data_IF_074397323039
#
_entry.id   IF_074397323039
#
_cell.length_a   1.000
_cell.length_b   1.000
_cell.length_c   1.000
_cell.angle_alpha   90.00
_cell.angle_beta   90.00
_cell.angle_gamma   90.00
#
_symmetry.space_group_name_H-M   'P 1'
#
loop_
_entity.id
_entity.type
_entity.pdbx_description
1 polymer ?
#
# COMPACT_ATOMS: atom_id res chain seq x y z
N UNK A 1 -45.77 -57.05 9.66
CA UNK A 1 -45.18 -58.49 10.05
C UNK A 1 -43.89 -58.11 9.44
N UNK A 2 -43.04 -57.06 9.96
CA UNK A 2 -41.97 -57.73 11.23
C UNK A 2 -40.78 -57.90 10.83
N UNK A 3 -39.50 -57.55 11.14
CA UNK A 3 -39.19 -56.44 11.82
C UNK A 3 -37.56 -56.80 11.77
N UNK A 4 -36.97 -55.47 12.15
CA UNK A 4 -35.18 -55.77 12.72
C UNK A 4 -34.17 -56.74 12.50
N UNK A 5 -33.24 -56.59 12.51
CA UNK A 5 -31.95 -55.67 12.89
C UNK A 5 -30.43 -56.34 11.92
N UNK A 6 -29.48 -55.40 11.77
CA UNK A 6 -28.38 -55.39 12.22
C UNK A 6 -26.77 -56.80 11.95
N UNK A 7 -26.27 -55.28 11.18
CA UNK A 7 -24.72 -56.14 11.41
C UNK A 7 -24.10 -56.11 9.58
N UNK A 8 -23.34 -54.86 10.45
CA UNK A 8 -22.14 -54.71 10.76
C UNK A 8 -20.40 -54.92 9.91
N UNK A 9 -20.25 -53.88 9.06
CA UNK A 9 -18.70 -54.20 8.81
C UNK A 9 -18.48 -52.88 7.93
N UNK A 10 -17.98 -52.10 8.70
CA UNK A 10 -17.57 -50.44 8.29
C UNK A 10 -16.02 -50.96 7.97
N UNK A 11 -15.67 -50.03 7.07
CA UNK A 11 -14.48 -49.32 6.51
C UNK A 11 -14.20 -50.07 5.34
N UNK A 12 -13.45 -48.98 3.92
CA UNK A 12 -12.21 -48.56 4.20
C UNK A 12 -12.55 -46.97 3.99
N UNK A 13 -11.03 -46.31 5.23
CA UNK A 13 -10.68 -45.33 4.20
C UNK A 13 -10.86 -44.35 3.81
N UNK A 14 -11.70 -43.40 4.86
CA UNK A 14 -10.76 -41.70 4.35
C UNK A 14 -10.03 -41.55 4.33
N UNK A 15 -9.30 -41.06 3.32
CA UNK A 15 -7.81 -40.24 3.58
C UNK A 15 -8.68 -38.94 4.48
N UNK A 16 -8.06 -38.89 5.96
CA UNK A 16 -8.06 -37.56 6.18
C UNK A 16 -6.65 -36.90 5.89
N UNK A 17 -7.28 -35.50 4.87
CA UNK A 17 -6.37 -34.31 4.49
C UNK A 17 -6.15 -33.68 5.96
N UNK A 18 -4.98 -33.77 6.91
CA UNK A 18 -5.13 -33.11 7.41
C UNK A 18 -4.02 -31.73 7.36
N UNK A 19 -5.12 -31.12 6.95
CA UNK A 19 -4.74 -29.25 7.09
C UNK A 19 -4.43 -29.15 8.03
N UNK A 20 -2.99 -28.55 8.45
CA UNK A 20 -2.29 -27.94 9.68
C UNK A 20 -3.09 -26.16 9.83
N UNK A 21 -4.19 -26.14 10.97
CA UNK A 21 -4.31 -24.88 10.63
C UNK A 21 -3.45 -24.19 12.18
N UNK A 22 -2.64 -23.79 11.62
CA UNK A 22 -1.67 -22.63 12.26
C UNK A 22 -0.73 -21.89 11.27
N UNK A 23 -1.21 -21.06 10.94
CA UNK A 23 -0.66 -19.73 10.86
C UNK A 23 -0.84 -18.62 11.01
N UNK A 24 0.37 -18.47 11.96
CA UNK A 24 0.49 -17.03 13.06
C UNK A 24 -0.23 -16.34 12.30
N UNK A 25 -1.44 -15.51 12.84
CA UNK A 25 -1.60 -14.35 12.45
C UNK A 25 -0.44 -13.33 13.30
N UNK A 26 0.46 -13.16 12.38
CA UNK A 26 0.76 -12.04 12.92
C UNK A 26 0.43 -11.03 12.37
N UNK A 27 -0.65 -10.01 13.52
CA UNK A 27 -1.07 -8.90 13.28
C UNK A 27 0.09 -8.39 13.42
N UNK A 28 0.68 -7.75 12.32
CA UNK A 28 1.50 -6.36 11.98
C UNK A 28 1.50 -5.42 13.14
N UNK A 29 2.08 -4.83 14.34
CA UNK A 29 1.52 -3.88 15.38
C UNK A 29 1.21 -2.36 14.28
N UNK A 30 0.47 -2.37 13.62
CA UNK A 30 -0.24 -0.82 13.54
C UNK A 30 -0.23 0.08 14.58
N UNK A 31 0.84 0.70 15.04
CA UNK A 31 0.76 1.35 16.14
C UNK A 31 1.94 1.75 16.75
N UNK A 32 3.00 2.09 15.82
CA UNK A 32 4.03 2.76 16.51
C UNK A 32 4.29 4.11 16.94
N UNK A 33 3.82 5.03 17.68
CA UNK A 33 3.60 5.90 17.84
C UNK A 33 4.54 7.16 17.76
N UNK A 34 4.02 7.89 16.16
CA UNK A 34 5.32 8.82 16.03
C UNK A 34 5.06 10.18 16.64
N UNK A 35 4.42 10.20 17.75
CA UNK A 35 4.45 11.01 18.90
C UNK A 35 5.17 10.91 20.05
N UNK A 36 6.67 10.94 19.75
CA UNK A 36 7.47 10.82 20.48
C UNK A 36 7.71 12.71 20.95
N UNK A 37 7.18 13.45 21.93
CA UNK A 37 7.33 14.75 21.92
C UNK A 37 8.68 15.05 22.16
N UNK A 38 9.25 16.38 21.13
CA UNK A 38 10.74 16.27 21.65
C UNK A 38 11.38 16.84 23.03
N UNK A 39 11.68 15.53 23.53
CA UNK A 39 12.73 15.45 24.77
C UNK A 39 13.91 16.09 24.55
N UNK A 40 13.65 17.58 24.88
CA UNK A 40 15.04 18.08 25.38
C UNK A 40 15.61 17.03 26.30
N UNK A 41 16.86 16.64 25.93
CA UNK A 41 17.81 16.21 26.93
C UNK A 41 17.77 17.20 28.11
N UNK A 42 17.68 17.59 29.05
CA UNK A 42 18.12 18.68 30.11
C UNK A 42 19.17 17.48 30.70
N UNK A 43 20.53 17.70 29.74
CA UNK A 43 21.78 17.57 30.78
C UNK A 43 21.94 17.84 31.91
N UNK A 44 21.77 17.91 32.88
CA UNK A 44 22.24 18.03 34.14
C UNK A 44 23.62 18.45 34.37
N UNK A 45 23.63 19.68 33.75
CA UNK A 45 25.06 20.53 34.58
C UNK A 45 25.25 20.32 35.55
N UNK A 46 25.72 19.57 36.49
CA UNK A 46 26.69 19.57 37.46
C UNK A 46 28.22 20.15 36.99
N UNK A 47 28.53 21.69 37.23
CA UNK A 47 29.35 22.19 38.02
C UNK A 47 29.38 23.89 38.50
N UNK A 48 28.54 24.25 39.51
CA UNK A 48 28.81 25.27 40.03
C UNK A 48 30.15 26.23 40.07
N UNK A 49 30.46 26.65 39.27
CA UNK A 49 31.73 28.01 38.98
C UNK A 49 30.57 29.33 38.68
N UNK A 50 30.64 29.74 40.29
CA UNK A 50 30.00 31.35 40.60
C UNK A 50 30.08 31.69 38.80
N UNK A 51 29.13 31.76 37.92
CA UNK A 51 28.83 32.21 36.74
C UNK A 51 28.65 33.80 36.40
N UNK A 52 30.43 34.41 37.11
CA UNK A 52 30.41 35.85 37.03
C UNK A 52 30.61 36.05 35.53
N UNK A 53 30.14 36.81 34.94
CA UNK A 53 30.08 37.53 33.54
C UNK A 53 31.79 38.61 33.77
N UNK A 54 33.04 37.77 33.39
CA UNK A 54 34.19 38.26 33.35
C UNK A 54 34.75 39.55 33.08
N UNK A 55 33.76 40.44 31.90
CA UNK A 55 33.87 41.54 31.82
C UNK A 55 33.53 42.70 33.44
N UNK A 56 32.99 41.81 34.19
CA UNK A 56 32.95 42.35 35.36
C UNK A 56 33.86 42.85 35.98
N UNK A 57 34.86 42.04 35.85
CA UNK A 57 36.17 42.03 36.30
C UNK A 57 37.45 43.47 36.12
N UNK A 58 36.90 43.96 34.63
CA UNK A 58 37.17 45.09 33.98
C UNK A 58 37.34 45.86 35.37
N UNK A 59 38.43 46.44 35.72
CA UNK A 59 38.76 48.16 36.28
C UNK A 59 37.57 48.72 35.99
N UNK A 60 36.93 49.80 36.18
CA UNK A 60 35.89 51.27 35.73
C UNK A 60 36.77 51.99 35.48
N UNK A 61 36.06 52.75 34.43
CA UNK A 61 36.62 53.62 33.95
C UNK A 61 37.42 54.86 34.52
N UNK A 62 38.76 55.94 33.98
CA UNK A 62 39.38 56.23 34.71
C UNK A 62 38.39 57.70 35.15
N UNK A 63 38.98 58.07 36.86
CA UNK A 63 37.91 58.94 37.09
C UNK A 63 37.91 60.07 36.60
N UNK A 64 36.52 60.95 36.28
CA UNK A 64 36.75 62.13 35.63
C UNK A 64 37.25 63.70 36.64
N UNK A 65 36.75 63.55 37.71
CA UNK A 65 37.38 63.96 39.05
C UNK A 65 38.83 64.44 38.94
N UNK A 66 39.96 64.03 38.33
CA UNK A 66 41.15 64.52 38.51
C UNK A 66 41.26 65.47 37.19
N UNK A 67 40.04 65.75 36.55
CA UNK A 67 40.58 66.75 35.23
C UNK A 67 39.95 68.22 35.75
N UNK A 68 39.44 68.91 36.90
CA UNK A 68 38.60 69.63 37.38
C UNK A 68 39.86 70.57 38.28
N UNK A 69 40.52 70.21 38.02
CA UNK A 69 41.80 71.37 38.90
C UNK A 69 42.78 72.06 37.36
N UNK A 70 41.99 73.59 37.19
CA UNK A 70 42.54 74.01 35.83
C UNK A 70 43.88 74.81 36.41
N UNK A 71 44.01 74.06 36.91
CA UNK A 71 46.01 74.84 37.13
C UNK A 71 47.10 73.73 37.15
N UNK A 72 47.73 73.58 36.03
CA UNK A 72 49.12 72.99 35.75
C UNK A 72 49.16 71.86 34.75
N UNK A 73 48.65 71.89 33.55
CA UNK A 73 49.25 71.06 32.68
C UNK A 73 50.71 71.31 31.72
N UNK A 74 51.77 71.48 32.72
CA UNK A 74 52.90 71.64 32.56
C UNK A 74 54.50 70.73 33.32
N UNK A 75 53.79 69.67 33.80
CA UNK A 75 55.20 69.33 34.67
C UNK A 75 55.23 67.78 34.53
N UNK A 76 54.15 66.82 33.31
CA UNK A 76 54.85 65.27 32.88
C UNK A 76 55.86 65.49 32.68
N UNK A 77 56.85 65.16 33.14
CA UNK A 77 58.55 65.15 32.34
C UNK A 77 58.07 64.00 31.30
N UNK A 78 58.98 64.40 30.39
CA UNK A 78 59.15 63.51 28.88
C UNK A 78 59.45 62.20 29.47
N UNK A 79 60.34 61.97 30.27
CA UNK A 79 60.44 60.35 30.98
C UNK A 79 58.69 59.92 31.00
N UNK A 80 58.06 60.26 31.93
CA UNK A 80 56.56 59.79 32.15
C UNK A 80 56.20 59.12 30.75
N UNK A 81 56.08 60.73 29.79
CA UNK A 81 55.38 60.66 28.40
C UNK A 81 55.62 59.21 27.79
N UNK A 82 57.24 58.99 28.05
CA UNK A 82 57.64 57.89 27.24
C UNK A 82 57.60 56.53 27.72
N UNK A 83 57.28 56.39 29.27
CA UNK A 83 56.38 55.35 30.23
C UNK A 83 54.77 55.40 29.61
N UNK A 84 54.35 56.48 29.25
CA UNK A 84 53.00 56.58 29.57
C UNK A 84 52.54 55.79 28.19
N UNK A 85 53.58 55.94 27.03
CA UNK A 85 53.48 55.69 25.28
C UNK A 85 53.56 53.96 25.57
N UNK A 86 54.90 53.68 26.15
CA UNK A 86 55.40 52.17 26.46
C UNK A 86 54.41 51.40 26.90
N UNK A 87 53.58 51.81 28.42
CA UNK A 87 52.46 50.72 28.64
C UNK A 87 50.94 50.70 27.71
N UNK A 88 50.93 51.92 26.63
CA UNK A 88 50.02 51.31 25.89
C UNK A 88 50.29 50.94 24.73
N UNK A 89 51.57 51.30 23.96
CA UNK A 89 51.88 49.84 23.46
C UNK A 89 51.76 48.49 23.92
N UNK A 90 52.32 48.13 24.95
CA UNK A 90 52.43 46.84 25.62
C UNK A 90 51.14 46.62 25.81
N UNK A 91 50.41 46.56 26.47
CA UNK A 91 49.13 47.05 26.51
C UNK A 91 48.50 46.13 25.07
N UNK A 92 48.55 46.86 24.03
CA UNK A 92 48.07 46.59 22.59
C UNK A 92 48.79 45.57 22.15
N UNK A 93 49.60 45.23 22.37
CA UNK A 93 50.80 44.10 21.99
C UNK A 93 50.70 43.12 22.39
N UNK A 94 50.01 43.05 24.14
CA UNK A 94 49.37 42.08 24.29
C UNK A 94 47.79 41.68 24.16
N UNK A 95 46.86 42.51 24.04
CA UNK A 95 45.82 42.41 23.57
C UNK A 95 45.68 41.62 21.97
N UNK A 96 46.42 41.73 21.07
CA UNK A 96 46.56 41.72 19.42
C UNK A 96 47.39 40.47 19.36
N UNK A 97 48.72 40.21 19.89
CA UNK A 97 49.32 39.58 19.86
C UNK A 97 48.66 37.89 20.05
N UNK A 98 48.19 37.12 18.90
CA UNK A 98 47.46 35.53 19.01
C UNK A 98 47.74 34.68 20.23
N UNK A 99 48.40 34.87 21.44
CA UNK A 99 48.51 34.33 22.78
C UNK A 99 47.22 34.83 23.57
N UNK A 100 46.31 35.69 23.49
CA UNK A 100 45.35 35.91 23.84
C UNK A 100 43.87 35.56 23.98
N UNK A 101 44.19 33.86 23.81
CA UNK A 101 42.55 33.34 23.42
C UNK A 101 41.50 33.29 24.90
N UNK A 102 42.04 34.35 25.76
CA UNK A 102 41.52 33.98 26.70
C UNK A 102 41.42 35.35 27.14
N UNK A 103 39.77 35.87 27.57
CA UNK A 103 39.30 37.14 28.57
C UNK A 103 39.82 37.55 29.92
N UNK A 104 39.84 36.63 30.58
CA UNK A 104 40.27 36.64 31.94
C UNK A 104 41.80 37.03 31.47
N UNK A 105 42.24 36.45 30.70
CA UNK A 105 44.06 37.09 30.53
C UNK A 105 44.38 38.46 30.01
N UNK A 106 42.89 38.84 29.25
CA UNK A 106 43.07 40.02 28.80
C UNK A 106 42.77 40.96 29.30
N UNK A 107 41.67 40.38 30.34
CA UNK A 107 40.99 41.41 31.56
C UNK A 107 42.60 41.76 32.38
N UNK A 108 43.08 40.79 32.74
CA UNK A 108 44.52 41.40 33.83
C UNK A 108 45.10 42.07 32.59
N UNK A 109 45.80 42.06 32.07
CA UNK A 109 46.58 42.90 31.07
C UNK A 109 46.20 44.61 31.31
N UNK A 110 44.70 44.88 30.75
CA UNK A 110 43.90 45.68 30.55
C UNK A 110 44.31 46.50 32.27
N UNK A 111 43.76 45.64 33.31
CA UNK A 111 43.94 46.15 34.40
C UNK A 111 44.95 46.36 34.99
N UNK A 112 46.05 45.77 34.33
CA UNK A 112 47.62 46.16 35.12
C UNK A 112 48.16 47.38 34.35
N UNK A 113 47.71 47.63 32.80
CA UNK A 113 48.25 48.58 32.19
C UNK A 113 47.00 49.90 32.58
N UNK A 114 46.25 49.73 33.20
CA UNK A 114 45.36 51.31 33.76
C UNK A 114 46.20 51.67 35.26
N UNK A 115 46.12 50.41 35.81
CA UNK A 115 46.77 50.69 37.12
C UNK A 115 48.46 51.36 36.70
N UNK A 116 48.79 51.37 35.87
CA UNK A 116 49.87 52.16 36.04
C UNK A 116 49.59 53.47 35.18
N UNK A 117 48.70 53.31 34.43
CA UNK A 117 48.55 54.62 33.79
C UNK A 117 47.61 55.93 35.06
N UNK A 118 46.82 55.34 36.15
CA UNK A 118 46.43 56.08 37.22
C UNK A 118 47.26 56.27 38.07
N UNK A 119 48.12 55.75 38.17
CA UNK A 119 49.42 55.90 38.94
C UNK A 119 51.12 57.24 38.73
N UNK A 120 50.71 57.28 36.81
CA UNK A 120 50.64 58.48 36.16
C UNK A 120 50.41 59.45 36.00
N UNK A 121 49.41 59.22 36.69
CA UNK A 121 47.99 60.44 36.25
C UNK A 121 48.12 60.73 34.90
N UNK A 122 47.60 59.52 33.96
CA UNK A 122 47.96 60.28 32.38
C UNK A 122 46.12 59.91 32.18
N UNK A 123 45.75 61.16 31.07
CA UNK A 123 44.41 60.99 30.68
C UNK A 123 44.81 59.77 28.91
N UNK A 124 44.07 58.66 29.60
CA UNK A 124 43.97 57.34 29.03
C UNK A 124 41.91 57.15 28.36
N UNK A 125 41.40 57.68 28.74
CA UNK A 125 40.28 58.01 29.05
C UNK A 125 39.48 57.45 27.49
N UNK A 126 39.84 57.99 26.28
CA UNK A 126 39.52 57.25 25.20
C UNK A 126 40.23 55.53 24.81
N UNK A 127 41.66 55.46 25.35
CA UNK A 127 42.21 53.94 25.25
C UNK A 127 41.53 53.17 25.98
N UNK A 128 41.78 53.58 27.49
CA UNK A 128 40.45 53.05 28.14
C UNK A 128 39.29 51.90 27.49
N UNK A 129 38.04 53.03 26.90
CA UNK A 129 37.14 52.57 25.77
C UNK A 129 37.98 51.72 24.47
N UNK A 130 38.92 52.09 23.51
CA UNK A 130 38.96 51.12 23.02
C UNK A 130 39.07 49.28 23.47
N UNK A 131 40.12 49.65 23.96
CA UNK A 131 41.15 48.54 24.99
C UNK A 131 39.70 47.59 25.70
N UNK A 132 38.64 48.37 26.41
CA UNK A 132 37.38 47.76 27.06
C UNK A 132 36.11 47.07 25.76
N UNK A 133 36.44 48.11 24.80
CA UNK A 133 35.75 47.83 23.73
C UNK A 133 35.90 46.28 22.90
N UNK A 134 37.75 46.02 22.68
CA UNK A 134 38.54 45.31 22.31
C UNK A 134 37.83 43.88 23.20
N UNK A 135 38.26 43.85 24.62
CA UNK A 135 37.75 42.90 25.33
C UNK A 135 36.25 42.50 25.16
N UNK A 136 35.57 43.07 24.75
CA UNK A 136 34.24 43.08 24.79
C UNK A 136 34.04 42.27 23.36
N UNK A 137 34.37 42.57 22.17
CA UNK A 137 33.99 41.78 21.18
C UNK A 137 34.65 40.52 20.74
N UNK A 138 35.48 40.28 21.46
CA UNK A 138 36.23 39.21 21.69
C UNK A 138 35.60 38.50 22.56
N UNK A 139 34.94 38.55 23.83
CA UNK A 139 34.00 37.75 24.43
C UNK A 139 32.70 37.16 23.51
N UNK A 140 32.32 37.99 22.93
CA UNK A 140 31.01 37.99 22.10
C UNK A 140 31.12 37.07 21.18
N UNK A 141 32.40 37.26 20.25
CA UNK A 141 32.89 36.44 19.40
C UNK A 141 32.81 34.71 19.94
N UNK A 142 33.54 34.88 21.12
CA UNK A 142 33.76 33.39 21.68
C UNK A 142 32.54 32.49 21.78
N UNK A 143 31.64 33.72 22.88
CA UNK A 143 29.96 33.54 23.01
C UNK A 143 29.64 32.86 21.85
N UNK A 144 29.25 33.44 20.68
CA UNK A 144 28.60 33.34 19.47
C UNK A 144 29.28 32.37 18.94
N UNK A 145 30.16 32.20 18.76
CA UNK A 145 30.65 30.59 18.28
C UNK A 145 30.59 29.64 19.09
N UNK A 146 30.80 29.35 20.24
CA UNK A 146 30.19 27.85 21.13
C UNK A 146 28.72 27.98 21.13
N UNK A 147 27.77 29.40 20.71
CA UNK A 147 26.46 28.95 20.71
C UNK A 147 26.31 28.35 19.22
N UNK A 148 27.42 28.98 18.29
CA UNK A 148 26.83 28.14 16.76
C UNK A 148 27.09 26.80 17.03
N UNK A 149 28.49 26.67 17.58
CA UNK A 149 28.33 24.93 17.51
C UNK A 149 27.60 23.74 18.52
N UNK A 150 26.88 24.80 19.31
CA UNK A 150 25.97 24.23 19.94
C UNK A 150 24.82 23.72 19.52
N UNK A 151 24.10 24.88 18.43
CA UNK A 151 22.92 25.38 17.65
C UNK A 151 23.29 24.91 16.71
N UNK A 152 24.44 24.17 15.88
CA UNK A 152 24.59 23.78 14.58
C UNK A 152 23.66 22.54 14.58
N UNK A 153 22.84 22.63 13.63
CA UNK A 153 21.60 21.58 12.84
C UNK A 153 22.35 20.22 13.22
N UNK A 154 21.44 19.37 14.11
CA UNK A 154 22.00 18.08 14.50
C UNK A 154 22.00 17.61 12.77
N UNK A 155 23.47 16.78 12.63
CA UNK A 155 23.58 16.18 11.57
C UNK A 155 22.39 15.09 11.77
N UNK A 156 22.18 14.21 12.63
CA UNK A 156 21.03 13.34 12.73
C UNK A 156 19.61 13.91 12.25
N UNK A 157 19.69 14.78 12.58
CA UNK A 157 18.65 15.58 12.61
C UNK A 157 18.07 16.31 10.81
N UNK A 158 18.99 16.65 10.39
CA UNK A 158 18.76 16.50 9.06
C UNK A 158 19.31 15.24 8.35
N UNK A 159 19.56 14.09 8.56
CA UNK A 159 19.36 13.06 8.42
C UNK A 159 18.04 12.47 8.37
N UNK A 160 17.25 12.29 9.32
CA UNK A 160 16.27 11.94 9.71
C UNK A 160 15.03 12.48 8.76
N UNK A 161 15.06 13.93 8.73
CA UNK A 161 14.51 15.21 7.60
C UNK A 161 14.59 14.74 6.37
N UNK A 162 15.48 14.54 5.67
CA UNK A 162 15.98 14.21 4.32
C UNK A 162 15.03 12.19 3.94
N UNK A 163 15.42 11.80 5.12
CA UNK A 163 15.11 10.43 4.90
C UNK A 163 13.37 10.12 5.21
N UNK A 164 13.02 11.23 5.80
CA UNK A 164 11.10 11.32 5.64
C UNK A 164 10.52 11.49 4.31
N UNK A 165 11.90 12.88 3.57
CA UNK A 165 11.17 13.38 2.68
C UNK A 165 11.02 12.15 1.80
N UNK A 166 12.30 11.45 1.64
CA UNK A 166 12.62 10.40 0.72
C UNK A 166 11.04 9.14 1.02
N UNK A 167 10.84 8.60 2.02
CA UNK A 167 9.66 7.78 2.64
C UNK A 167 8.72 8.36 2.42
N UNK A 168 8.28 9.36 2.38
CA UNK A 168 7.26 10.24 2.06
C UNK A 168 6.80 10.29 0.10
N UNK A 169 7.72 10.34 -0.44
CA UNK A 169 7.66 10.35 -2.13
C UNK A 169 7.66 8.91 -2.45
N UNK A 170 8.25 7.76 -1.46
CA UNK A 170 8.13 7.00 -2.40
C UNK A 170 6.90 6.18 -1.54
N UNK A 171 5.94 6.31 -0.62
CA UNK A 171 4.49 5.85 -0.18
C UNK A 171 3.45 6.32 -0.96
N UNK A 172 3.85 7.54 -1.50
CA UNK A 172 3.26 8.66 -2.79
C UNK A 172 3.19 8.15 -3.81
N UNK A 173 4.20 7.20 -4.08
CA UNK A 173 4.34 6.61 -5.85
C UNK A 173 3.53 5.73 -5.46
N UNK A 174 3.62 4.50 -4.50
CA UNK A 174 3.29 2.96 -4.24
C UNK A 174 1.94 3.53 -4.16
N UNK A 175 0.95 4.31 -3.07
CA UNK A 175 -0.37 4.59 -2.81
C UNK A 175 -0.89 4.99 -4.57
N UNK A 176 -0.38 5.80 -5.68
CA UNK A 176 -0.79 6.29 -7.00
C UNK A 176 -0.75 5.00 -7.76
N UNK A 177 0.40 4.20 -7.24
CA UNK A 177 -0.02 2.69 -8.24
C UNK A 177 -0.75 1.82 -7.81
N UNK A 178 -1.32 1.87 -6.66
CA UNK A 178 -2.06 0.79 -6.02
C UNK A 178 -3.41 1.68 -6.31
N UNK A 179 -3.67 2.78 -6.76
CA UNK A 179 -4.66 3.05 -6.78
C UNK A 179 -4.86 2.96 -8.45
N UNK A 180 -4.34 2.77 -9.43
CA UNK A 180 -4.04 2.24 -10.58
C UNK A 180 -4.65 1.09 -10.87
N UNK A 181 -3.69 0.03 -9.89
CA UNK A 181 -4.37 -1.57 -10.04
C UNK A 181 -6.00 -1.49 -9.48
N UNK A 182 -5.80 -1.07 -8.81
CA UNK A 182 -7.89 -0.81 -8.02
C UNK A 182 -8.69 -0.54 -9.03
N UNK A 183 -8.59 0.34 -9.74
CA UNK A 183 -8.93 1.14 -11.34
C UNK A 183 -9.24 -0.03 -11.98
N UNK A 184 -8.28 -0.80 -12.60
CA UNK A 184 -7.82 -2.12 -13.46
C UNK A 184 -8.58 -2.78 -13.32
N UNK A 185 -8.85 -3.34 -11.62
CA UNK A 185 -9.51 -4.44 -11.14
C UNK A 185 -10.74 -3.94 -11.02
N UNK A 186 -11.32 -3.53 -10.46
CA UNK A 186 -13.00 -2.68 -11.00
C UNK A 186 -13.13 -2.87 -12.07
N UNK A 187 -12.62 -2.58 -13.50
CA UNK A 187 -12.92 -2.40 -14.50
C UNK A 187 -13.32 -3.75 -14.73
N UNK A 188 -12.21 -4.70 -14.69
CA UNK A 188 -12.60 -6.00 -15.31
C UNK A 188 -13.44 -6.79 -14.23
N UNK A 189 -13.78 -6.44 -12.93
CA UNK A 189 -15.37 -6.79 -12.19
C UNK A 189 -16.42 -6.68 -13.06
N UNK A 190 -16.33 -5.16 -13.18
CA UNK A 190 -17.86 -4.48 -14.14
C UNK A 190 -17.76 -5.14 -15.44
N UNK A 191 -16.86 -5.73 -16.14
CA UNK A 191 -16.87 -6.51 -17.15
C UNK A 191 -17.35 -8.26 -17.01
N UNK A 192 -16.87 -8.27 -16.37
CA UNK A 192 -17.79 -9.84 -15.78
C UNK A 192 -18.89 -9.83 -15.09
N UNK A 193 -19.03 -8.89 -14.54
CA UNK A 193 -20.47 -8.82 -14.31
C UNK A 193 -21.90 -8.34 -15.47
N UNK A 194 -21.48 -8.03 -15.99
CA UNK A 194 -22.26 -7.83 -18.04
C UNK A 194 -22.08 -8.85 -18.02
N UNK A 195 -20.93 -9.95 -17.92
CA UNK A 195 -20.70 -11.35 -19.01
C UNK A 195 -21.91 -12.26 -18.44
N UNK A 196 -21.69 -12.04 -16.89
CA UNK A 196 -22.36 -13.11 -15.76
C UNK A 196 -24.30 -12.38 -16.15
N UNK A 197 -24.58 -11.45 -16.25
CA UNK A 197 -26.04 -10.78 -17.32
C UNK A 197 -26.60 -11.64 -17.71
N UNK A 198 -25.82 -11.43 -19.19
CA UNK A 198 -25.62 -12.24 -20.48
C UNK A 198 -25.85 -13.51 -21.09
N UNK A 199 -24.82 -14.31 -19.49
CA UNK A 199 -24.58 -15.74 -19.93
C UNK A 199 -26.28 -16.18 -19.59
N UNK A 200 -26.89 -15.65 -18.17
CA UNK A 200 -27.78 -15.68 -17.29
C UNK A 200 -29.25 -15.70 -18.21
N UNK A 201 -28.95 -14.66 -19.01
CA UNK A 201 -30.00 -14.49 -20.18
C UNK A 201 -30.39 -15.68 -21.09
N UNK A 202 -29.07 -15.78 -21.66
CA UNK A 202 -28.95 -16.77 -22.58
C UNK A 202 -29.07 -18.52 -21.95
N UNK A 203 -29.04 -18.77 -20.65
CA UNK A 203 -29.46 -19.42 -19.77
C UNK A 203 -31.13 -20.06 -19.72
N UNK A 204 -31.70 -18.58 -19.74
CA UNK A 204 -33.18 -18.55 -19.64
C UNK A 204 -33.92 -18.70 -21.13
N UNK A 205 -33.13 -18.39 -22.29
CA UNK A 205 -33.81 -18.68 -24.15
C UNK A 205 -33.67 -20.44 -23.75
N UNK A 206 -32.40 -20.65 -23.09
CA UNK A 206 -31.99 -22.18 -23.52
C UNK A 206 -33.58 -22.91 -22.77
N UNK A 207 -33.68 -22.57 -21.46
CA UNK A 207 -34.39 -23.37 -20.71
C UNK A 207 -36.17 -23.10 -21.46
N UNK A 208 -36.35 -22.11 -21.71
CA UNK A 208 -37.53 -21.78 -22.93
C UNK A 208 -37.32 -23.10 -23.97
N UNK A 209 -36.46 -23.11 -24.87
CA UNK A 209 -36.01 -23.89 -25.92
C UNK A 209 -36.00 -25.76 -25.63
N UNK A 210 -35.77 -25.88 -24.53
CA UNK A 210 -35.76 -27.03 -23.93
C UNK A 210 -37.09 -27.74 -23.71
N UNK A 211 -38.07 -26.43 -22.62
CA UNK A 211 -39.30 -26.91 -22.62
C UNK A 211 -40.47 -27.00 -23.80
N UNK A 212 -39.90 -26.28 -25.09
CA UNK A 212 -41.18 -26.70 -26.07
C UNK A 212 -40.33 -27.62 -26.81
N UNK A 213 -39.09 -28.41 -27.04
CA UNK A 213 -38.51 -29.36 -27.54
C UNK A 213 -39.31 -30.39 -26.60
N UNK A 214 -39.63 -30.58 -25.13
CA UNK A 214 -40.19 -31.76 -24.71
C UNK A 214 -41.81 -31.51 -25.34
N UNK A 215 -42.14 -30.69 -25.37
CA UNK A 215 -43.68 -30.97 -25.73
C UNK A 215 -43.95 -31.23 -27.28
N UNK A 216 -43.19 -31.09 -27.94
CA UNK A 216 -42.86 -31.75 -29.41
C UNK A 216 -42.85 -33.11 -29.45
N UNK A 217 -41.77 -33.38 -28.34
CA UNK A 217 -41.24 -34.92 -28.12
C UNK A 217 -42.39 -35.70 -27.59
N UNK A 218 -43.37 -35.34 -26.73
CA UNK A 218 -44.59 -35.29 -26.39
C UNK A 218 -45.60 -35.87 -27.31
N UNK A 219 -45.82 -35.04 -28.48
CA UNK A 219 -46.96 -34.65 -29.19
C UNK A 219 -46.44 -36.01 -30.55
N UNK A 220 -45.19 -35.82 -30.68
CA UNK A 220 -44.56 -36.67 -31.45
C UNK A 220 -44.78 -38.53 -31.38
N UNK A 221 -44.46 -38.28 -29.55
CA UNK A 221 -44.96 -40.02 -29.34
C UNK A 221 -46.05 -40.31 -29.80
N UNK A 222 -47.13 -39.69 -28.70
CA UNK A 222 -48.43 -39.75 -28.86
C UNK A 222 -48.88 -39.82 -30.65
N UNK A 223 -48.66 -39.31 -31.36
CA UNK A 223 -49.29 -39.71 -32.79
C UNK A 223 -48.10 -40.97 -33.70
N UNK A 224 -46.75 -41.45 -33.03
CA UNK A 224 -46.25 -42.50 -33.06
C UNK A 224 -47.08 -43.25 -32.83
N UNK A 225 -47.76 -43.85 -31.18
CA UNK A 225 -48.80 -44.53 -30.82
C UNK A 225 -50.16 -44.73 -31.63
N UNK A 226 -50.72 -43.81 -31.94
CA UNK A 226 -51.59 -43.93 -33.02
C UNK A 226 -51.74 -44.01 -34.48
N UNK A 227 -50.47 -43.88 -34.93
CA UNK A 227 -49.84 -44.54 -36.50
C UNK A 227 -49.85 -46.07 -36.39
N UNK A 228 -48.87 -46.45 -35.17
CA UNK A 228 -48.76 -47.80 -34.43
C UNK A 228 -49.97 -48.51 -34.74
N UNK A 229 -50.91 -48.12 -33.51
CA UNK A 229 -52.16 -48.44 -33.79
C UNK A 229 -53.37 -49.46 -35.05
N UNK A 230 -53.09 -48.05 -35.59
CA UNK A 230 -53.84 -48.19 -37.05
C UNK A 230 -53.23 -48.84 -38.13
N UNK A 231 -52.00 -48.67 -37.80
CA UNK A 231 -51.32 -49.91 -38.61
C UNK A 231 -51.44 -51.53 -38.58
N UNK A 232 -51.31 -52.00 -36.87
CA UNK A 232 -51.84 -52.72 -36.47
C UNK A 232 -53.51 -53.44 -37.32
N UNK A 233 -54.47 -52.24 -37.14
CA UNK A 233 -56.06 -52.71 -37.49
C UNK A 233 -56.11 -53.01 -39.35
N UNK A 234 -55.34 -51.86 -39.64
CA UNK A 234 -55.28 -52.47 -41.03
C UNK A 234 -54.20 -53.11 -41.77
N UNK A 235 -53.30 -53.97 -41.27
CA UNK A 235 -52.50 -54.89 -41.17
C UNK A 235 -53.71 -56.50 -41.03
N UNK A 236 -54.23 -56.48 -39.63
CA UNK A 236 -55.12 -57.05 -39.80
C UNK A 236 -56.44 -57.61 -41.05
N UNK A 237 -56.74 -56.43 -41.20
CA UNK A 237 -57.61 -56.66 -42.16
C UNK A 237 -57.24 -56.80 -43.33
N UNK A 238 -56.08 -56.43 -44.05
CA UNK A 238 -55.09 -56.91 -45.14
C UNK A 238 -55.50 -58.60 -44.97
N UNK A 239 -54.34 -59.07 -43.40
CA UNK A 239 -54.54 -60.24 -43.70
C UNK A 239 -55.99 -61.51 -43.71
N UNK A 240 -57.15 -60.55 -43.50
CA UNK A 240 -58.39 -60.92 -43.43
C UNK A 240 -59.25 -61.11 -44.99
N UNK A 241 -58.31 -60.07 -45.37
CA UNK A 241 -58.96 -59.83 -47.21
C UNK A 241 -58.29 -60.73 -48.03
N UNK A 242 -56.91 -61.47 -47.96
CA UNK A 242 -55.82 -61.83 -48.12
C UNK A 242 -56.51 -63.85 -48.13
N UNK A 243 -56.82 -64.12 -46.76
CA UNK A 243 -57.49 -65.45 -46.75
C UNK A 243 -58.89 -65.70 -47.25
N UNK A 244 -59.40 -64.58 -47.25
CA UNK A 244 -60.91 -64.21 -47.95
C UNK A 244 -60.87 -64.81 -49.34
N UNK A 245 -59.61 -64.28 -50.16
CA UNK A 245 -59.59 -63.91 -51.35
C UNK A 245 -58.97 -65.33 -52.03
N UNK A 246 -58.21 -65.82 -51.02
CA UNK A 246 -57.75 -67.25 -51.32
C UNK A 246 -58.40 -68.15 -51.10
N UNK A 247 -59.82 -68.16 -50.09
CA UNK A 247 -60.65 -68.86 -50.53
C UNK A 247 -61.51 -69.04 -51.40
N UNK A 248 -61.90 -67.55 -51.72
CA UNK A 248 -62.89 -67.46 -52.98
C UNK A 248 -62.64 -68.14 -54.35
N UNK A 249 -60.94 -68.01 -54.32
CA UNK A 249 -59.92 -67.90 -55.42
C UNK A 249 -59.75 -69.87 -56.10
N UNK A 250 -60.47 -70.81 -54.20
CA UNK A 250 -60.45 -71.74 -53.99
C UNK A 250 -61.36 -72.37 -54.99
N UNK A 251 -62.69 -71.63 -54.19
CA UNK A 251 -63.54 -71.99 -54.77
C UNK A 251 -64.24 -71.74 -56.37
N UNK A 252 -63.82 -70.72 -56.92
CA UNK A 252 -63.91 -70.72 -58.71
C UNK A 252 -62.77 -71.62 -59.01
N UNK A 253 -62.02 -72.21 -58.77
CA UNK A 253 -61.41 -73.57 -59.52
C UNK A 253 -61.87 -74.33 -59.45
N UNK A 254 -62.79 -74.44 -58.35
CA UNK A 254 -63.83 -75.95 -58.12
C UNK A 254 -64.82 -75.66 -59.18
N UNK A 255 -65.22 -74.44 -59.29
CA UNK A 255 -66.54 -74.85 -60.24
C UNK A 255 -66.22 -74.47 -61.59
N UNK A 256 -65.00 -73.78 -62.16
CA UNK A 256 -64.72 -74.16 -63.19
C UNK A 256 -63.96 -75.63 -63.86
N UNK A 257 -63.79 -76.09 -62.72
CA UNK A 257 -63.71 -77.91 -62.83
C UNK A 257 -64.33 -78.67 -63.32
N UNK A 258 -65.70 -78.06 -62.21
CA UNK A 258 -66.96 -79.03 -62.39
C UNK A 258 -67.87 -78.48 -63.74
N UNK A 259 -67.82 -76.86 -64.37
CA UNK A 259 -68.20 -76.93 -65.42
C UNK A 259 -67.51 -77.17 -66.86
N UNK A 260 -66.27 -77.22 -66.46
CA UNK A 260 -65.43 -78.48 -67.77
C UNK A 260 -65.69 -79.59 -67.74
N UNK A 261 -66.10 -80.33 -66.32
CA UNK A 261 -66.72 -81.56 -66.51
C UNK A 261 -67.55 -82.15 -67.11
N UNK A 262 -68.63 -81.30 -67.06
CA UNK A 262 -70.61 -80.97 -67.61
C UNK A 262 -70.28 -81.40 -68.82
N UNK A 263 -69.64 -79.94 -69.29
CA UNK A 263 -69.47 -79.60 -70.94
C UNK A 263 -68.64 -80.90 -71.72
N UNK A 264 -67.62 -81.68 -71.37
CA UNK A 264 -66.88 -83.09 -71.75
C UNK A 264 -67.84 -83.95 -71.43
N UNK A 265 -68.89 -84.28 -70.60
CA UNK A 265 -70.20 -85.29 -69.96
C UNK A 265 -70.69 -84.82 -71.51
N UNK A 266 -71.52 -83.80 -71.17
CA UNK A 266 -72.76 -83.37 -72.19
C UNK A 266 -71.80 -83.31 -73.75
N UNK A 267 -70.61 -83.39 -74.18
CA UNK A 267 -70.09 -83.78 -75.59
C UNK A 267 -69.80 -84.93 -75.66
N UNK A 268 -69.66 -86.04 -74.84
CA UNK A 268 -69.94 -87.24 -74.68
C UNK A 268 -70.99 -88.07 -74.99
N UNK A 269 -72.02 -87.42 -74.32
CA UNK A 269 -73.07 -88.34 -74.47
C UNK A 269 -74.09 -87.86 -75.87
N UNK A 270 -73.65 -86.31 -76.25
CA UNK A 270 -74.26 -86.05 -77.20
C UNK A 270 -73.42 -86.79 -78.47
N UNK A 271 -72.20 -86.80 -78.68
CA UNK A 271 -71.59 -88.11 -79.36
C UNK A 271 -71.95 -89.49 -79.52
N UNK A 272 -72.47 -90.06 -78.23
CA UNK A 272 -73.09 -91.40 -77.99
C UNK A 272 -74.50 -91.44 -78.80
N UNK A 273 -75.39 -89.98 -78.01
CA UNK A 273 -76.74 -90.26 -79.46
C UNK A 273 -76.56 -89.87 -80.56
N UNK A 274 -76.00 -89.33 -81.21
CA UNK A 274 -75.30 -89.72 -82.27
C UNK A 274 -74.54 -90.67 -83.40
N UNK A 275 -74.71 -91.50 -82.80
CA UNK A 275 -74.08 -92.69 -83.06
C UNK A 275 -74.83 -94.12 -82.88
N UNK A 276 -76.21 -94.08 -82.89
CA UNK A 276 -77.48 -94.83 -82.86
C UNK A 276 -78.57 -94.54 -84.21
#
# INVERSE_FOLDING_TARGET
MDDCERGGRGLPQKQQIAVPAEVSSMAIPLGSSINTPLLIIDEEHKDEKINLNPLSLLSPPPNPRRQINDFSSSHINEESKTIISHVKSVLVFQLTSGSTKNIEAMIKCANNAFFNLDFLEADYSSFYNNARDFIVYHYDLLTAKRQREMQSFPVELKTRYENAITCANDLKDEIFQTQGHIAMVMKKKESLERQIVDAMELIGKLKECVAVLKQEEGALKYEEQKCVAAYEIANQEVQTICNQAEAAKNILREIDQRENAALNGIESAFRRLKSI
#
